data_IF_573052518233
#
_entry.id   IF_573052518233
#
_cell.length_a   1.000
_cell.length_b   1.000
_cell.length_c   1.000
_cell.angle_alpha   90.00
_cell.angle_beta   90.00
_cell.angle_gamma   90.00
#
_symmetry.space_group_name_H-M   'P 1'
#
loop_
_entity.id
_entity.type
_entity.pdbx_description
1 polymer ?
#
# COMPACT_ATOMS: atom_id res chain seq x y z
N UNK A 1 -20.23 -18.38 25.94
CA UNK A 1 -19.82 -19.45 26.92
C UNK A 1 -19.04 -20.42 26.04
N UNK A 2 -19.56 -21.35 24.47
CA UNK A 2 -18.22 -22.44 24.78
C UNK A 2 -16.64 -21.73 24.03
N UNK A 3 -16.93 -20.70 23.89
CA UNK A 3 -15.42 -19.88 23.36
C UNK A 3 -14.89 -19.26 24.71
N UNK A 4 -15.32 -18.96 25.39
CA UNK A 4 -14.66 -18.81 26.88
C UNK A 4 -14.23 -19.84 28.01
N UNK A 5 -14.54 -20.74 27.95
CA UNK A 5 -14.76 -21.71 28.66
C UNK A 5 -13.87 -22.89 28.07
N UNK A 6 -13.35 -22.70 26.62
CA UNK A 6 -12.48 -23.43 26.04
C UNK A 6 -10.93 -22.31 26.65
N UNK A 7 -11.44 -21.22 25.84
CA UNK A 7 -9.99 -20.27 26.49
C UNK A 7 -9.87 -19.81 27.77
N UNK A 8 -10.40 -20.26 28.51
CA UNK A 8 -9.75 -20.34 30.12
C UNK A 8 -8.86 -22.03 30.45
N UNK A 9 -9.24 -22.60 29.75
CA UNK A 9 -7.89 -24.20 29.79
C UNK A 9 -7.16 -23.94 28.97
N UNK A 10 -7.38 -23.65 27.51
CA UNK A 10 -6.32 -24.20 26.49
C UNK A 10 -6.45 -22.47 25.69
N UNK A 11 -5.66 -21.53 25.85
CA UNK A 11 -5.55 -20.31 25.51
C UNK A 11 -4.98 -19.77 23.97
N UNK A 12 -3.95 -20.67 23.77
CA UNK A 12 -3.47 -21.05 22.78
C UNK A 12 -4.03 -21.09 21.20
N UNK A 13 -4.22 -22.53 21.55
CA UNK A 13 -4.86 -23.83 20.67
C UNK A 13 -6.40 -23.96 20.13
N UNK A 14 -6.42 -23.48 21.19
CA UNK A 14 -8.39 -23.61 21.47
C UNK A 14 -8.49 -25.50 21.35
N UNK A 15 -7.55 -26.03 22.05
CA UNK A 15 -7.35 -27.75 21.93
C UNK A 15 -8.24 -28.48 23.22
N UNK A 16 -9.61 -28.25 22.92
CA UNK A 16 -10.34 -27.70 24.39
C UNK A 16 -10.67 -29.55 24.32
N UNK A 17 -10.23 -30.24 24.62
CA UNK A 17 -10.67 -31.70 24.59
C UNK A 17 -11.39 -32.13 25.67
N UNK A 18 -11.17 -31.64 26.66
CA UNK A 18 -11.95 -31.91 28.11
C UNK A 18 -13.36 -30.94 28.19
N UNK A 19 -13.75 -30.24 27.41
CA UNK A 19 -14.93 -29.37 27.00
C UNK A 19 -16.10 -30.41 26.51
N UNK A 20 -17.10 -30.06 27.09
CA UNK A 20 -18.40 -30.55 26.40
C UNK A 20 -18.81 -30.33 24.85
N UNK A 21 -17.95 -29.19 24.53
CA UNK A 21 -18.02 -28.87 23.08
C UNK A 21 -17.18 -29.49 21.71
N UNK A 22 -15.88 -30.32 22.82
CA UNK A 22 -14.51 -30.41 22.19
C UNK A 22 -13.75 -29.87 21.11
N UNK A 23 -12.79 -30.49 20.37
CA UNK A 23 -11.94 -29.39 19.99
C UNK A 23 -12.34 -28.51 19.17
N UNK A 24 -11.68 -27.26 19.09
CA UNK A 24 -12.26 -25.84 18.56
C UNK A 24 -12.39 -25.96 17.28
N UNK A 25 -11.48 -26.72 16.26
CA UNK A 25 -11.44 -26.79 14.98
C UNK A 25 -12.40 -27.46 14.25
N UNK A 26 -13.05 -28.28 14.98
CA UNK A 26 -13.85 -29.35 14.70
C UNK A 26 -15.66 -28.95 14.82
N UNK A 27 -15.62 -27.50 15.40
CA UNK A 27 -16.95 -27.09 15.74
C UNK A 27 -17.71 -26.85 14.62
N UNK A 28 -19.20 -27.56 15.07
CA UNK A 28 -20.15 -27.09 13.27
C UNK A 28 -20.57 -25.62 13.97
N UNK A 29 -19.92 -24.32 13.62
CA UNK A 29 -20.50 -23.25 13.39
C UNK A 29 -21.64 -22.84 12.05
N UNK A 30 -21.85 -23.20 11.48
CA UNK A 30 -22.58 -23.19 10.22
C UNK A 30 -24.21 -22.43 10.31
N UNK A 31 -24.11 -22.48 11.84
CA UNK A 31 -26.01 -21.67 11.70
C UNK A 31 -25.24 -20.92 12.46
N UNK A 32 -24.07 -20.31 13.07
CA UNK A 32 -23.72 -18.79 13.58
C UNK A 32 -23.70 -17.54 12.76
N UNK A 33 -24.70 -16.50 13.19
CA UNK A 33 -25.00 -15.65 12.39
C UNK A 33 -23.54 -14.27 12.86
N UNK A 34 -23.41 -14.72 14.20
CA UNK A 34 -22.74 -13.66 14.54
C UNK A 34 -21.75 -14.02 15.53
N UNK A 35 -20.59 -13.84 15.36
CA UNK A 35 -19.43 -13.88 15.52
C UNK A 35 -18.56 -12.60 16.14
N UNK A 36 -19.37 -11.87 16.64
CA UNK A 36 -19.10 -10.27 16.95
C UNK A 36 -17.92 -10.88 18.57
N UNK A 37 -16.86 -9.91 18.51
CA UNK A 37 -16.20 -10.10 19.76
C UNK A 37 -15.91 -11.58 19.96
N UNK A 38 -15.67 -12.69 19.35
CA UNK A 38 -15.59 -13.79 19.76
C UNK A 38 -14.01 -14.39 20.00
N UNK A 39 -13.28 -13.73 19.60
CA UNK A 39 -11.34 -13.97 20.43
C UNK A 39 -11.16 -12.82 21.13
N UNK A 40 -11.75 -11.72 20.87
CA UNK A 40 -11.28 -10.25 21.67
C UNK A 40 -10.87 -10.52 23.05
N UNK A 41 -9.78 -9.57 23.00
CA UNK A 41 -8.65 -9.80 24.31
C UNK A 41 -8.29 -11.54 24.25
N UNK A 42 -8.54 -11.85 23.64
CA UNK A 42 -7.51 -13.44 23.33
C UNK A 42 -5.96 -13.45 23.17
N UNK A 43 -5.13 -12.84 23.95
CA UNK A 43 -3.71 -12.80 23.73
C UNK A 43 -3.01 -13.60 23.41
N UNK A 44 -3.10 -14.72 23.55
CA UNK A 44 -2.03 -16.39 22.95
C UNK A 44 -2.99 -16.70 22.18
N UNK A 45 -3.72 -16.54 21.78
CA UNK A 45 -5.00 -17.46 21.17
C UNK A 45 -4.30 -17.24 18.95
N UNK A 46 -3.94 -18.43 18.63
CA UNK A 46 -3.78 -19.06 17.59
C UNK A 46 -3.96 -20.26 17.17
N UNK A 47 -5.37 -20.39 17.50
CA UNK A 47 -5.93 -21.65 16.95
C UNK A 47 -5.88 -21.95 15.34
N UNK A 48 -6.11 -23.18 15.17
CA UNK A 48 -6.32 -23.42 13.69
C UNK A 48 -8.17 -23.64 13.54
N UNK A 49 -8.60 -22.70 13.11
CA UNK A 49 -10.37 -22.02 12.87
C UNK A 49 -10.80 -22.25 11.09
N UNK A 50 -9.92 -22.73 10.49
CA UNK A 50 -9.46 -22.52 8.73
C UNK A 50 -10.73 -23.17 8.21
N UNK A 51 -10.75 -24.46 8.76
CA UNK A 51 -12.05 -25.47 8.74
C UNK A 51 -14.08 -24.70 9.15
N UNK A 52 -13.50 -23.72 9.85
CA UNK A 52 -15.11 -23.28 9.80
C UNK A 52 -15.94 -22.91 9.05
N UNK A 53 -17.09 -23.03 8.66
CA UNK A 53 -17.96 -22.66 7.88
C UNK A 53 -18.93 -21.45 8.49
N UNK A 54 -18.52 -20.17 7.96
CA UNK A 54 -18.80 -18.80 8.38
C UNK A 54 -19.80 -18.47 7.33
N UNK A 55 -20.15 -18.60 6.81
CA UNK A 55 -20.73 -18.66 5.32
C UNK A 55 -22.34 -17.92 5.48
N UNK A 56 -22.99 -18.00 6.97
CA UNK A 56 -24.17 -17.73 7.49
C UNK A 56 -23.51 -16.44 8.13
N UNK A 57 -22.40 -15.81 8.68
CA UNK A 57 -22.29 -14.89 9.37
C UNK A 57 -22.44 -13.86 9.02
N UNK A 58 -23.12 -12.60 9.73
CA UNK A 58 -23.54 -10.94 8.76
C UNK A 58 -22.51 -10.14 9.61
N UNK A 59 -22.27 -10.53 10.69
CA UNK A 59 -21.51 -9.83 11.50
C UNK A 59 -20.19 -10.33 12.34
N UNK A 60 -18.73 -10.10 12.19
CA UNK A 60 -17.39 -10.13 12.68
C UNK A 60 -16.50 -9.03 13.68
N UNK A 61 -17.83 -8.13 14.10
CA UNK A 61 -17.74 -7.01 14.22
C UNK A 61 -16.10 -7.14 15.67
N UNK A 62 -14.73 -7.15 16.11
CA UNK A 62 -14.35 -6.81 17.09
C UNK A 62 -13.45 -8.29 17.07
N UNK A 63 -14.08 -9.24 16.49
CA UNK A 63 -13.44 -10.58 16.45
C UNK A 63 -12.04 -11.42 16.97
N UNK A 64 -11.17 -10.15 16.22
CA UNK A 64 -9.75 -10.88 16.85
C UNK A 64 -9.35 -9.22 17.88
N UNK A 65 -9.72 -8.59 18.04
CA UNK A 65 -9.68 -7.16 18.62
C UNK A 65 -9.26 -7.13 19.72
N UNK A 66 -7.43 -7.16 19.66
CA UNK A 66 -6.57 -7.23 20.57
C UNK A 66 -6.07 -8.78 21.24
N UNK A 67 -6.23 -9.61 19.96
CA UNK A 67 -5.66 -10.77 20.33
C UNK A 67 -3.92 -11.04 19.21
N UNK A 68 -3.40 -10.09 19.93
CA UNK A 68 -1.69 -10.21 19.38
C UNK A 68 -1.51 -11.44 18.96
N UNK A 69 -1.44 -12.24 19.36
CA UNK A 69 -1.16 -13.85 18.69
C UNK A 69 -1.07 -14.31 17.49
N UNK A 70 -2.73 -13.92 17.27
CA UNK A 70 -3.59 -14.53 16.10
C UNK A 70 -3.04 -14.32 14.84
N UNK A 71 -2.79 -15.36 14.03
CA UNK A 71 -2.06 -14.81 12.49
C UNK A 71 -2.87 -16.61 11.78
N UNK A 72 -3.54 -17.32 12.54
CA UNK A 72 -4.29 -18.41 11.62
C UNK A 72 -4.93 -18.16 9.89
N UNK A 73 -4.59 -18.88 9.19
CA UNK A 73 -5.20 -18.99 7.85
C UNK A 73 -6.55 -19.12 7.77
N UNK A 74 -7.37 -18.01 7.22
CA UNK A 74 -8.41 -17.37 7.35
C UNK A 74 -8.96 -17.17 5.67
N UNK A 75 -8.24 -17.17 4.80
CA UNK A 75 -7.92 -17.24 3.44
C UNK A 75 -9.00 -17.82 3.04
N UNK A 76 -9.80 -18.98 3.13
CA UNK A 76 -10.90 -19.64 2.19
C UNK A 76 -12.14 -19.38 3.14
N UNK A 77 -12.43 -18.83 4.22
CA UNK A 77 -13.71 -17.97 4.81
C UNK A 77 -14.55 -17.06 4.00
N UNK A 78 -15.74 -17.88 3.40
CA UNK A 78 -16.90 -17.46 2.87
C UNK A 78 -17.59 -15.75 3.51
N UNK A 79 -16.75 -15.02 3.45
CA UNK A 79 -17.66 -13.97 3.77
C UNK A 79 -18.39 -12.94 3.47
N UNK A 80 -19.10 -13.74 1.87
CA UNK A 80 -19.95 -12.70 1.63
C UNK A 80 -21.52 -12.06 2.15
N UNK A 81 -21.93 -13.20 3.22
CA UNK A 81 -22.59 -12.75 3.99
C UNK A 81 -22.57 -11.31 4.68
N UNK A 82 -21.53 -10.85 5.09
CA UNK A 82 -20.49 -10.58 6.63
C UNK A 82 -21.15 -8.76 6.20
N UNK A 83 -21.85 -7.79 6.75
CA UNK A 83 -22.33 -7.01 6.80
C UNK A 83 -21.47 -5.83 7.55
N UNK A 84 -20.70 -6.33 8.59
CA UNK A 84 -20.24 -5.56 9.77
C UNK A 84 -18.48 -5.72 9.47
N UNK A 85 -17.37 -5.74 9.57
CA UNK A 85 -15.96 -6.44 10.13
C UNK A 85 -15.28 -5.12 11.10
N UNK A 86 -15.69 -3.96 11.64
CA UNK A 86 -15.49 -2.78 12.01
C UNK A 86 -14.55 -3.40 13.04
N UNK A 87 -13.36 -3.47 13.38
CA UNK A 87 -12.40 -3.28 14.71
C UNK A 87 -12.14 -5.00 14.47
N UNK A 88 -12.54 -5.70 13.70
CA UNK A 88 -12.03 -6.42 13.57
C UNK A 88 -10.58 -7.81 14.00
N UNK A 89 -9.65 -6.95 13.25
CA UNK A 89 -8.10 -7.28 13.50
C UNK A 89 -7.41 -6.12 14.23
N UNK A 90 -8.64 -5.12 15.04
CA UNK A 90 -7.90 -3.99 16.02
C UNK A 90 -6.88 -4.30 16.91
N UNK A 91 -5.86 -4.04 16.56
CA UNK A 91 -4.24 -3.78 17.48
C UNK A 91 -3.94 -6.22 17.88
N UNK A 92 -4.29 -6.63 16.59
CA UNK A 92 -4.03 -8.22 15.97
C UNK A 92 -2.43 -8.25 15.27
N UNK A 93 -2.09 -7.47 16.15
CA UNK A 93 -0.20 -7.23 15.78
C UNK A 93 0.31 -8.32 15.10
N UNK A 94 0.28 -9.42 15.34
CA UNK A 94 1.02 -10.46 14.30
C UNK A 94 0.23 -10.62 12.93
N UNK A 95 -1.26 -10.53 13.04
CA UNK A 95 -2.19 -10.60 11.95
C UNK A 95 -1.28 -10.21 10.50
N UNK A 96 -1.26 -11.09 9.93
CA UNK A 96 -0.54 -11.47 8.29
C UNK A 96 -1.03 -11.76 7.29
N UNK A 97 -2.17 -12.33 7.13
CA UNK A 97 -2.65 -13.55 6.32
C UNK A 97 -3.49 -12.92 5.05
N UNK A 98 -3.06 -13.67 3.88
CA UNK A 98 -3.90 -13.18 2.38
C UNK A 98 -5.28 -12.82 2.31
N UNK A 99 -5.85 -11.96 2.10
CA UNK A 99 -7.15 -11.51 2.13
C UNK A 99 -8.17 -11.44 0.97
N UNK A 100 -7.10 -11.59 -0.53
CA UNK A 100 -7.98 -10.76 -1.60
C UNK A 100 -8.67 -11.76 -1.79
N UNK A 101 -9.29 -13.01 -1.39
CA UNK A 101 -10.02 -13.77 -1.88
C UNK A 101 -11.55 -13.59 -1.09
N UNK A 102 -11.24 -12.72 -0.47
CA UNK A 102 -12.83 -12.47 0.19
C UNK A 102 -13.67 -11.77 -0.67
N UNK A 103 -14.98 -12.33 -0.64
CA UNK A 103 -15.38 -11.22 -0.84
C UNK A 103 -16.23 -10.59 -0.52
N UNK A 104 -16.27 -9.02 -0.94
CA UNK A 104 -16.58 -7.94 0.76
C UNK A 104 -17.76 -7.37 0.14
N UNK A 105 -18.66 -7.67 -0.50
CA UNK A 105 -19.76 -6.61 -1.57
C UNK A 105 -20.69 -6.30 -0.57
N UNK A 106 -20.85 -7.49 0.40
CA UNK A 106 -22.25 -7.28 1.62
C UNK A 106 -21.40 -6.62 2.25
N UNK A 107 -20.45 -5.93 2.67
CA UNK A 107 -19.68 -5.08 3.88
C UNK A 107 -20.01 -4.11 3.46
N UNK A 108 -20.89 -3.27 4.70
CA UNK A 108 -20.83 -1.44 5.12
C UNK A 108 -19.84 -1.37 5.76
N UNK A 109 -19.18 -1.57 7.22
CA UNK A 109 -18.47 -1.16 7.72
C UNK A 109 -17.29 -2.22 8.05
N UNK A 110 -16.21 -0.94 8.20
CA UNK A 110 -15.10 -1.27 8.02
C UNK A 110 -13.91 -0.52 8.78
N UNK A 111 -14.77 0.48 9.82
CA UNK A 111 -14.30 0.97 10.80
C UNK A 111 -13.47 0.38 11.33
N UNK A 112 -11.94 0.86 11.69
CA UNK A 112 -10.90 0.66 12.74
C UNK A 112 -10.33 -0.83 12.00
N UNK A 113 -11.03 -0.98 10.86
CA UNK A 113 -10.62 -2.93 11.25
C UNK A 113 -9.07 -3.52 10.93
N UNK A 114 -8.17 -2.94 10.80
CA UNK A 114 -6.77 -3.10 11.06
C UNK A 114 -5.95 -1.95 11.68
N UNK A 115 -6.66 -1.30 12.40
CA UNK A 115 -5.71 0.01 13.31
C UNK A 115 -5.19 -0.79 14.69
N UNK A 116 -4.11 -0.40 14.18
CA UNK A 116 -2.91 -1.02 15.07
C UNK A 116 -2.00 -2.44 15.06
N UNK A 117 -2.36 -3.34 13.82
CA UNK A 117 -2.74 -4.18 13.31
C UNK A 117 -1.07 -4.63 12.71
N UNK A 118 0.02 -3.91 13.19
CA UNK A 118 1.14 -3.38 12.79
C UNK A 118 2.00 -4.49 11.71
N UNK A 119 1.83 -5.49 11.85
CA UNK A 119 2.42 -6.73 10.95
C UNK A 119 2.07 -6.80 9.38
N UNK A 120 0.38 -6.64 9.47
CA UNK A 120 -0.51 -6.47 8.27
C UNK A 120 0.16 -6.16 7.25
N UNK A 121 -0.06 -6.40 6.38
CA UNK A 121 0.65 -6.44 4.92
C UNK A 121 -0.32 -7.13 3.52
N UNK A 122 -1.19 -7.86 4.21
CA UNK A 122 -1.97 -8.94 3.17
C UNK A 122 -2.69 -8.35 2.20
N UNK A 123 -2.84 -8.98 1.06
CA UNK A 123 -3.20 -8.27 -0.15
C UNK A 123 -4.87 -8.30 0.10
N UNK A 124 -5.35 -6.95 -0.18
CA UNK A 124 -6.57 -6.69 -0.33
C UNK A 124 -7.44 -5.58 -1.46
N UNK A 125 -6.26 -5.76 -2.55
CA UNK A 125 -6.79 -4.86 -3.44
C UNK A 125 -8.15 -5.02 -4.34
N UNK A 126 -8.30 -6.55 -4.28
CA UNK A 126 -9.56 -7.26 -5.02
C UNK A 126 -10.71 -6.35 -4.59
N UNK A 127 -10.57 -6.13 -3.24
CA UNK A 127 -12.03 -5.77 -2.13
C UNK A 127 -12.75 -5.09 -2.61
N UNK A 128 -13.98 -5.03 -3.01
CA UNK A 128 -15.55 -4.67 -3.49
C UNK A 128 -15.46 -3.21 -1.89
N UNK A 129 -15.45 -2.06 -2.14
CA UNK A 129 -15.95 -1.55 -0.85
C UNK A 129 -16.49 -0.06 -1.27
N UNK A 130 -17.18 -0.69 -2.64
CA UNK A 130 -18.53 0.45 -3.07
C UNK A 130 -19.67 1.15 -2.46
N UNK A 131 -19.89 0.26 -1.12
CA UNK A 131 -20.68 0.44 -0.13
C UNK A 131 -20.28 1.12 1.28
N UNK A 132 -18.84 0.91 1.47
CA UNK A 132 -18.16 1.62 2.42
C UNK A 132 -18.49 3.05 2.61
N UNK A 133 -19.14 3.90 3.73
CA UNK A 133 -19.14 5.10 4.12
C UNK A 133 -18.18 5.23 4.36
N UNK A 134 -17.43 4.79 5.57
CA UNK A 134 -17.08 4.87 6.86
C UNK A 134 -15.76 4.52 6.82
N UNK A 135 -14.48 5.19 6.58
CA UNK A 135 -12.90 4.66 6.38
C UNK A 135 -12.46 4.60 7.53
N UNK A 136 -12.85 5.04 8.52
CA UNK A 136 -12.35 6.16 9.93
C UNK A 136 -10.88 4.80 10.28
N UNK A 137 -9.84 5.56 10.64
CA UNK A 137 -8.72 4.83 11.47
C UNK A 137 -8.65 3.65 10.60
N UNK A 138 -8.60 2.85 9.38
CA UNK A 138 -9.42 1.75 8.78
C UNK A 138 -7.87 0.79 9.10
N UNK A 139 -6.39 2.17 8.66
CA UNK A 139 -5.23 1.40 8.87
C UNK A 139 -3.86 2.10 9.47
N UNK A 140 -4.78 2.80 10.49
CA UNK A 140 -4.37 3.78 11.42
C UNK A 140 -3.31 2.82 12.54
N UNK A 141 -1.75 3.16 12.21
CA UNK A 141 -0.44 2.28 12.90
C UNK A 141 -0.20 1.11 12.26
N UNK A 142 -0.78 0.71 10.67
CA UNK A 142 -0.71 -0.75 10.76
C UNK A 142 0.78 -0.17 9.37
N UNK A 143 2.02 -0.58 10.78
CA UNK A 143 3.04 0.21 10.09
C UNK A 143 3.38 -0.52 8.83
N UNK A 144 3.46 -1.93 9.00
CA UNK A 144 3.87 -2.77 7.38
C UNK A 144 2.85 -2.56 6.27
N UNK A 145 2.01 -1.93 6.56
CA UNK A 145 0.52 -2.25 5.17
C UNK A 145 1.20 -1.40 4.08
N UNK A 146 1.08 -1.90 3.04
CA UNK A 146 1.90 -1.28 1.43
C UNK A 146 1.10 -2.04 0.66
N UNK A 147 -0.09 -2.23 0.54
CA UNK A 147 -1.08 -2.60 -0.87
C UNK A 147 -1.54 -1.80 -1.78
N UNK A 148 -1.66 -1.90 -2.90
CA UNK A 148 -1.98 -1.38 -4.10
C UNK A 148 -3.49 -1.27 -3.60
N UNK A 149 -4.28 0.25 -3.67
CA UNK A 149 -5.60 0.85 -3.69
C UNK A 149 -6.65 0.94 -4.64
N UNK A 150 -5.32 1.16 -5.58
CA UNK A 150 -5.49 2.19 -6.84
C UNK A 150 -7.20 2.02 -7.46
N UNK A 151 -7.78 0.38 -7.29
CA UNK A 151 -8.80 -0.03 -7.94
C UNK A 151 -10.15 0.51 -6.81
N UNK A 152 -9.91 0.90 -5.47
CA UNK A 152 -10.72 0.33 -4.94
C UNK A 152 -11.82 2.12 -5.08
N UNK A 153 -13.27 1.68 -5.36
CA UNK A 153 -13.96 2.46 -5.28
C UNK A 153 -14.57 3.12 -3.76
N UNK A 154 -13.95 4.13 -3.70
CA UNK A 154 -14.52 5.06 -2.67
C UNK A 154 -15.26 6.36 -2.80
N UNK A 155 -16.10 6.09 -3.88
CA UNK A 155 -17.04 7.21 -4.10
C UNK A 155 -18.10 7.44 -3.06
N UNK A 156 -18.28 6.54 -2.41
CA UNK A 156 -19.37 6.48 -1.08
C UNK A 156 -18.96 6.60 0.10
N UNK A 157 -17.44 7.04 0.36
CA UNK A 157 -17.26 7.05 1.32
C UNK A 157 -17.45 8.53 1.57
N UNK A 158 -17.84 8.96 2.97
CA UNK A 158 -17.53 10.29 3.83
C UNK A 158 -16.35 10.42 4.81
N UNK A 159 -16.00 9.54 5.40
CA UNK A 159 -15.08 9.94 6.74
C UNK A 159 -13.63 8.99 6.50
N UNK A 160 -12.78 9.74 6.13
CA UNK A 160 -11.69 9.29 6.09
C UNK A 160 -10.47 9.50 7.15
N UNK A 161 -11.02 9.80 8.18
CA UNK A 161 -10.51 10.60 9.30
C UNK A 161 -9.22 9.54 10.19
N UNK A 162 -7.29 9.97 9.61
CA UNK A 162 -6.79 9.12 10.55
C UNK A 162 -6.61 8.02 9.35
N UNK A 163 -6.81 7.21 8.25
CA UNK A 163 -7.41 6.17 7.50
C UNK A 163 -5.20 5.48 8.26
N UNK A 164 -5.17 6.48 7.06
CA UNK A 164 -3.31 5.87 6.95
C UNK A 164 -2.19 6.43 8.11
N UNK A 165 -3.08 7.04 9.29
CA UNK A 165 -2.04 7.81 9.88
C UNK A 165 -0.74 7.30 10.57
N UNK A 166 0.01 7.15 10.90
CA UNK A 166 1.23 6.19 11.26
C UNK A 166 1.67 4.90 10.42
N UNK A 167 1.10 5.15 9.40
CA UNK A 167 1.25 3.86 8.37
C UNK A 167 2.48 3.92 7.78
N UNK A 168 3.73 3.53 8.63
CA UNK A 168 5.19 3.91 8.24
C UNK A 168 5.94 3.04 6.92
N UNK A 169 4.78 2.24 5.96
CA UNK A 169 5.53 1.82 5.09
C UNK A 169 4.54 1.54 4.10
N UNK A 170 3.14 3.05 3.95
CA UNK A 170 2.31 3.00 3.39
C UNK A 170 2.72 4.23 2.34
N UNK A 171 2.81 4.02 0.86
CA UNK A 171 3.59 4.35 -0.14
C UNK A 171 2.60 4.39 -1.62
N UNK A 172 1.74 4.42 -1.56
CA UNK A 172 1.02 4.09 -2.99
C UNK A 172 0.17 5.00 -3.35
N UNK A 173 -0.17 5.07 -5.04
CA UNK A 173 -0.76 6.20 -5.95
C UNK A 173 -2.44 6.01 -5.25
N UNK A 174 -2.92 6.83 -5.09
CA UNK A 174 -3.93 7.46 -4.33
C UNK A 174 -4.88 8.69 -5.18
N UNK A 175 -4.11 8.70 -6.26
CA UNK A 175 -4.67 9.80 -7.20
C UNK A 175 -5.65 9.27 -8.20
N UNK A 176 -6.66 8.48 -8.09
CA UNK A 176 -7.41 7.87 -9.04
C UNK A 176 -8.84 7.73 -8.11
N UNK A 177 -8.61 8.08 -7.05
CA UNK A 177 -9.69 7.72 -5.61
C UNK A 177 -10.76 9.02 -5.96
N UNK A 178 -12.04 8.66 -6.13
CA UNK A 178 -13.40 9.55 -5.97
C UNK A 178 -13.44 9.83 -5.01
N UNK A 179 -12.89 10.83 -4.68
CA UNK A 179 -13.24 11.93 -3.29
C UNK A 179 -14.36 12.54 -3.49
N UNK A 180 -15.02 13.30 -4.12
CA UNK A 180 -16.48 13.61 -4.64
C UNK A 180 -17.50 14.06 -3.09
N UNK A 181 -17.68 12.58 -2.17
CA UNK A 181 -18.40 12.33 -1.01
C UNK A 181 -17.88 13.12 -0.06
N UNK A 182 -15.80 13.20 0.12
CA UNK A 182 -15.44 13.06 1.50
C UNK A 182 -15.30 14.26 2.27
N UNK A 183 -16.00 14.30 3.33
CA UNK A 183 -16.24 15.85 4.28
C UNK A 183 -15.25 15.03 5.05
N UNK A 184 -14.19 14.56 5.80
CA UNK A 184 -13.88 14.02 6.78
C UNK A 184 -12.40 13.89 6.48
N UNK A 185 -11.24 14.11 6.77
CA UNK A 185 -10.10 13.57 6.29
C UNK A 185 -8.54 14.14 7.21
N UNK A 186 -9.64 14.31 8.52
CA UNK A 186 -8.06 15.41 9.20
C UNK A 186 -7.01 13.75 9.53
N UNK A 187 -5.75 14.16 9.85
CA UNK A 187 -4.35 13.38 10.35
C UNK A 187 -4.72 12.03 8.72
N UNK A 188 -5.50 11.81 8.05
CA UNK A 188 -5.89 10.99 6.99
C UNK A 188 -4.50 10.37 7.05
N UNK A 189 -3.38 11.05 6.44
CA UNK A 189 -2.15 10.60 6.01
C UNK A 189 -0.46 10.72 7.18
N UNK A 190 -0.93 11.42 8.13
CA UNK A 190 -0.39 12.25 9.31
C UNK A 190 0.90 10.72 9.51
N UNK A 191 2.02 11.28 9.18
CA UNK A 191 3.09 10.19 9.57
C UNK A 191 3.20 8.71 9.06
N UNK A 192 2.72 8.76 7.47
CA UNK A 192 2.83 7.71 6.55
C UNK A 192 4.03 7.99 5.83
N UNK A 193 4.50 6.79 5.05
CA UNK A 193 5.28 7.03 3.93
C UNK A 193 5.33 7.38 2.83
N UNK A 194 4.39 8.25 2.63
CA UNK A 194 3.66 8.59 0.91
C UNK A 194 4.90 9.29 0.96
N UNK A 195 5.12 8.97 -0.75
CA UNK A 195 6.40 10.12 -1.26
C UNK A 195 5.86 10.98 -1.44
N UNK A 196 7.06 12.01 -2.00
CA UNK A 196 6.56 13.26 -2.49
C UNK A 196 5.50 13.59 -3.96
N UNK A 197 6.06 12.38 -4.05
CA UNK A 197 5.30 11.84 -5.82
C UNK A 197 4.61 11.33 -6.03
N UNK A 198 3.69 10.69 -4.73
CA UNK A 198 2.85 9.74 -4.80
C UNK A 198 1.74 11.06 -3.76
N UNK A 199 2.23 12.06 -3.11
CA UNK A 199 1.18 12.36 -2.42
C UNK A 199 1.43 13.88 -3.62
N UNK A 200 2.51 14.40 -4.61
CA UNK A 200 2.13 15.22 -5.56
C UNK A 200 1.18 14.55 -6.59
N UNK A 201 1.00 13.46 -6.91
CA UNK A 201 -0.05 13.06 -7.80
C UNK A 201 -1.36 12.82 -7.00
N UNK A 202 -1.79 12.58 -6.18
CA UNK A 202 -2.62 13.13 -5.20
C UNK A 202 -3.71 13.92 -4.98
N UNK A 203 -2.60 15.34 -5.19
CA UNK A 203 -2.95 16.54 -4.88
C UNK A 203 -3.34 16.81 -6.70
N UNK A 204 -2.75 16.24 -7.43
CA UNK A 204 -3.13 16.52 -8.62
C UNK A 204 -4.16 15.81 -8.89
N UNK A 205 -4.34 14.69 -8.95
CA UNK A 205 -5.76 14.23 -8.91
C UNK A 205 -6.90 14.48 -8.34
N UNK A 206 -6.89 15.01 -6.86
CA UNK A 206 -8.14 15.44 -6.60
C UNK A 206 -8.32 16.77 -6.84
N UNK A 207 -7.18 17.53 -7.17
CA UNK A 207 -7.91 18.79 -7.52
C UNK A 207 -8.43 19.41 -8.67
N UNK A 208 -8.44 17.95 -9.83
CA UNK A 208 -9.42 17.81 -10.52
C UNK A 208 -11.02 17.34 -10.58
N UNK A 209 -11.50 17.20 -9.35
CA UNK A 209 -12.58 16.24 -9.10
C UNK A 209 -13.77 17.55 -8.59
N UNK A 210 -14.98 17.41 -9.02
CA UNK A 210 -15.75 17.88 -8.11
C UNK A 210 -15.88 17.67 -6.49
N UNK A 211 -15.00 18.32 -5.63
CA UNK A 211 -14.96 18.01 -4.33
C UNK A 211 -15.95 18.63 -3.45
N UNK A 212 -15.55 17.85 -1.90
CA UNK A 212 -16.85 19.49 -1.27
C UNK A 212 -15.98 20.21 -0.81
N UNK A 213 -16.18 21.36 -0.41
CA UNK A 213 -15.68 22.52 0.53
C UNK A 213 -15.53 22.51 1.54
N UNK A 214 -14.52 23.20 2.30
CA UNK A 214 -13.96 23.24 3.95
C UNK A 214 -13.68 21.72 4.71
N UNK A 215 -13.11 20.90 3.06
CA UNK A 215 -12.43 19.93 3.87
C UNK A 215 -10.84 20.30 4.47
N UNK A 216 -10.43 19.29 5.72
CA UNK A 216 -9.44 19.56 6.38
C UNK A 216 -8.76 18.49 6.02
N UNK A 217 -7.41 18.21 4.91
CA UNK A 217 -6.65 16.78 5.03
C UNK A 217 -5.68 17.35 5.88
N UNK A 218 -5.33 16.24 6.76
CA UNK A 218 -4.44 16.09 7.76
C UNK A 218 -3.27 15.36 6.59
N UNK A 219 -1.87 15.94 6.06
CA UNK A 219 -0.97 15.30 5.53
C UNK A 219 0.87 15.54 6.46
N UNK A 220 0.54 15.68 8.08
CA UNK A 220 1.58 16.04 8.45
C UNK A 220 3.15 15.24 8.26
N UNK A 221 4.04 15.59 8.44
CA UNK A 221 5.26 14.97 7.75
C UNK A 221 5.32 14.69 6.31
N UNK A 222 4.22 14.66 5.56
CA UNK A 222 4.23 15.46 4.15
C UNK A 222 4.90 16.20 3.29
N UNK A 223 5.57 16.23 2.42
CA UNK A 223 5.93 17.61 1.90
C UNK A 223 5.65 17.37 0.13
N UNK A 224 5.45 18.30 -0.41
CA UNK A 224 4.67 18.15 -1.93
C UNK A 224 6.29 19.41 -2.46
N UNK A 225 6.52 18.74 -4.17
CA UNK A 225 7.02 19.23 -5.09
C UNK A 225 6.26 19.79 -6.34
N UNK A 226 5.81 19.51 -7.27
CA UNK A 226 5.56 19.23 -8.79
C UNK A 226 3.30 19.39 -7.97
N UNK A 227 3.05 19.80 -6.63
CA UNK A 227 1.48 19.33 -6.68
C UNK A 227 1.27 20.89 -5.66
N UNK A 228 2.13 21.49 -6.16
CA UNK A 228 1.82 23.43 -5.37
C UNK A 228 0.40 24.14 -5.73
N UNK A 229 0.59 23.95 -7.69
CA UNK A 229 -0.46 24.61 -8.00
C UNK A 229 -1.68 23.75 -7.79
N UNK A 230 -1.60 22.19 -7.39
CA UNK A 230 -2.78 21.61 -7.75
C UNK A 230 -3.42 21.58 -5.63
N UNK A 231 -1.96 22.00 -4.80
CA UNK A 231 -2.75 22.39 -3.88
C UNK A 231 -3.58 23.59 -3.25
N UNK A 232 -2.66 24.53 -3.92
CA UNK A 232 -3.39 25.51 -3.92
C UNK A 232 -4.92 25.91 -4.46
N UNK A 233 -4.96 25.07 -5.58
CA UNK A 233 -6.23 25.57 -6.11
C UNK A 233 -7.54 24.29 -5.25
N UNK A 234 -7.02 23.68 -4.16
CA UNK A 234 -7.31 22.97 -3.24
C UNK A 234 -8.12 23.79 -2.19
N UNK A 235 -6.83 24.64 -2.11
CA UNK A 235 -7.41 26.02 -0.81
C UNK A 235 -8.24 27.11 -1.10
N UNK A 236 -7.82 27.61 -2.57
CA UNK A 236 -8.96 28.83 -2.74
C UNK A 236 -9.98 28.34 -3.45
N UNK A 237 -10.08 27.41 -4.51
CA UNK A 237 -11.51 26.99 -4.86
C UNK A 237 -12.49 26.31 -3.70
N UNK A 238 -11.56 25.65 -3.09
CA UNK A 238 -12.90 24.75 -2.03
C UNK A 238 -12.78 24.83 -0.77
N UNK A 239 -11.84 25.75 -0.27
CA UNK A 239 -12.10 26.37 1.21
C UNK A 239 -11.03 25.19 2.11
N UNK A 240 -10.26 24.59 1.44
CA UNK A 240 -9.51 23.27 2.04
C UNK A 240 -8.42 23.82 3.21
N UNK A 241 -8.38 23.22 4.03
CA UNK A 241 -7.64 23.23 5.22
C UNK A 241 -6.46 22.35 4.96
N UNK A 242 -5.31 22.70 3.99
CA UNK A 242 -3.89 20.90 4.28
C UNK A 242 -3.34 21.32 5.49
N UNK A 243 -3.15 20.32 6.30
CA UNK A 243 -1.47 20.34 7.13
C UNK A 243 -0.99 19.37 6.48
N UNK A 244 0.01 19.95 5.37
CA UNK A 244 1.12 19.45 5.61
C UNK A 244 2.80 20.23 5.77
N UNK A 245 3.64 19.28 5.85
CA UNK A 245 5.34 20.03 6.23
C UNK A 245 5.52 21.03 4.48
N UNK A 246 4.81 21.45 3.98
CA UNK A 246 5.30 22.60 2.41
C UNK A 246 6.09 22.08 1.66
N UNK A 247 6.27 23.15 0.59
CA UNK A 247 7.23 23.00 0.00
C UNK A 247 8.63 22.02 -0.11
N UNK A 248 8.74 21.14 -0.58
CA UNK A 248 10.08 20.76 -0.51
C UNK A 248 10.29 19.68 -1.57
N UNK A 249 11.63 20.21 -2.45
CA UNK A 249 11.88 19.40 -3.74
C UNK A 249 13.17 18.72 -3.33
N UNK A 250 14.10 18.53 -2.16
CA UNK A 250 15.16 18.41 -1.91
C UNK A 250 15.29 16.99 -2.21
N UNK A 251 14.39 16.16 -2.29
CA UNK A 251 14.37 14.95 -2.68
C UNK A 251 13.43 14.21 -3.93
N UNK A 252 13.25 15.30 -4.51
CA UNK A 252 12.60 15.36 -5.94
C UNK A 252 13.54 15.53 -7.31
N UNK A 253 15.22 15.00 -6.86
CA UNK A 253 16.16 14.83 -7.31
C UNK A 253 16.67 13.44 -7.62
N UNK A 254 15.94 13.00 -7.26
CA UNK A 254 15.79 11.20 -7.43
C UNK A 254 15.02 10.81 -8.29
N UNK A 255 14.95 11.74 -9.37
CA UNK A 255 13.92 11.33 -10.44
C UNK A 255 13.52 9.72 -10.69
N UNK A 256 12.84 9.06 -10.28
CA UNK A 256 12.03 7.65 -11.12
C UNK A 256 12.16 8.16 -12.13
N UNK A 257 12.99 8.86 -13.09
CA UNK A 257 13.40 8.49 -14.42
C UNK A 257 12.25 7.31 -15.10
N UNK A 258 11.33 7.30 -15.64
CA UNK A 258 11.39 6.17 -16.42
C UNK A 258 12.45 5.40 -16.90
N UNK A 259 13.18 4.91 -16.30
CA UNK A 259 14.22 4.13 -16.57
C UNK A 259 14.18 3.79 -17.78
N UNK A 260 14.43 4.01 -19.08
CA UNK A 260 14.59 3.13 -20.21
C UNK A 260 14.91 2.44 -20.12
N UNK A 261 14.26 1.26 -20.48
CA UNK A 261 14.89 -0.21 -20.51
C UNK A 261 15.86 -0.73 -21.39
N UNK A 262 16.43 0.12 -20.96
CA UNK A 262 18.03 -0.44 -22.10
C UNK A 262 19.57 -1.31 -21.14
N UNK A 263 18.92 -2.04 -22.14
CA UNK A 263 20.29 -3.16 -21.84
C UNK A 263 21.67 -2.90 -22.95
N UNK A 264 22.81 -2.69 -22.45
CA UNK A 264 23.89 -2.80 -23.04
C UNK A 264 24.59 -4.35 -23.44
N UNK A 265 25.45 -4.16 -24.17
CA UNK A 265 25.87 -5.63 -24.61
C UNK A 265 26.90 -5.90 -25.53
N UNK A 266 28.18 -6.39 -25.64
CA UNK A 266 28.25 -7.11 -24.27
C UNK A 266 28.91 -6.30 -23.30
N UNK A 267 28.72 -7.03 -21.89
CA UNK A 267 30.00 -5.99 -20.95
C UNK A 267 30.48 -7.45 -20.06
N UNK A 268 31.65 -7.83 -20.11
CA UNK A 268 32.72 -6.58 -20.99
C UNK A 268 32.48 -6.92 -22.50
N UNK A 269 33.05 -5.33 -22.91
CA UNK A 269 33.39 -5.08 -24.29
C UNK A 269 34.51 -4.82 -24.64
N UNK A 270 35.45 -5.48 -25.97
CA UNK A 270 36.42 -5.24 -26.72
C UNK A 270 36.23 -3.93 -27.99
N UNK A 271 34.92 -4.04 -28.90
CA UNK A 271 35.69 -3.44 -29.72
C UNK A 271 34.29 -2.45 -29.92
N UNK A 272 32.91 -2.90 -29.94
CA UNK A 272 31.79 -2.39 -30.06
C UNK A 272 31.06 -3.02 -29.34
N UNK A 273 29.59 -1.51 -28.25
CA UNK A 273 29.00 -1.84 -27.23
C UNK A 273 27.67 -1.59 -27.93
N UNK A 274 26.74 -2.83 -28.11
CA UNK A 274 25.26 -2.21 -28.43
C UNK A 274 24.17 -1.84 -27.37
N UNK A 275 23.43 -0.78 -27.89
CA UNK A 275 22.15 -0.68 -26.79
C UNK A 275 20.95 -1.10 -27.18
N UNK A 276 20.23 -1.59 -26.58
CA UNK A 276 18.80 -2.11 -27.24
C UNK A 276 17.79 -0.87 -26.22
N UNK A 277 16.76 -0.82 -27.08
CA UNK A 277 15.79 0.07 -25.82
C UNK A 277 15.82 1.60 -26.34
N UNK A 278 16.37 1.98 -27.35
CA UNK A 278 16.68 3.12 -28.10
C UNK A 278 15.40 3.39 -28.72
N UNK A 279 14.62 4.29 -29.32
CA UNK A 279 13.55 4.54 -30.00
C UNK A 279 14.16 4.79 -31.61
N UNK A 280 15.17 6.07 -31.20
CA UNK A 280 15.52 7.23 -32.58
C UNK A 280 17.14 7.55 -31.81
N UNK A 281 17.60 8.24 -32.74
CA UNK A 281 19.01 8.65 -32.70
C UNK A 281 19.45 9.52 -31.97
N UNK A 282 19.46 8.89 -30.38
CA UNK A 282 20.11 9.38 -29.18
C UNK A 282 21.35 9.60 -29.00
N UNK A 283 21.81 10.71 -27.99
CA UNK A 283 22.91 11.14 -27.42
C UNK A 283 23.60 10.80 -26.65
N UNK A 284 24.23 9.83 -26.55
CA UNK A 284 25.51 9.08 -25.32
C UNK A 284 26.44 10.04 -24.95
N UNK A 285 27.17 9.67 -23.65
CA UNK A 285 28.14 10.17 -23.40
C UNK A 285 28.84 9.33 -22.27
N UNK A 286 30.22 8.66 -22.62
CA UNK A 286 30.67 8.30 -21.96
C UNK A 286 32.09 8.78 -20.57
N UNK A 287 32.31 8.43 -19.49
CA UNK A 287 33.26 9.19 -18.49
C UNK A 287 33.94 8.22 -18.19
N UNK A 288 35.14 8.32 -17.94
CA UNK A 288 35.94 7.37 -17.26
C UNK A 288 36.02 7.44 -15.61
N UNK A 289 36.12 6.54 -14.72
CA UNK A 289 36.41 6.58 -13.48
C UNK A 289 36.62 7.84 -12.55
N UNK A 290 37.19 8.73 -12.99
CA UNK A 290 37.21 10.06 -12.65
C UNK A 290 36.22 11.16 -12.98
N UNK A 291 35.12 10.63 -13.51
CA UNK A 291 34.51 11.68 -14.04
C UNK A 291 34.13 12.52 -15.48
N UNK A 292 35.42 11.85 -16.06
CA UNK A 292 35.58 12.75 -17.39
C UNK A 292 35.38 12.27 -18.73
N UNK A 293 35.08 13.50 -19.41
CA UNK A 293 34.40 12.80 -20.99
C UNK A 293 35.05 12.17 -21.63
N UNK A 294 35.17 10.84 -21.69
CA UNK A 294 36.20 10.60 -22.83
C UNK A 294 35.43 9.97 -23.98
N UNK A 295 34.42 9.93 -24.64
CA UNK A 295 33.36 9.86 -25.84
C UNK A 295 32.08 10.76 -25.91
N UNK A 296 31.46 10.86 -26.68
CA UNK A 296 30.00 11.29 -26.61
C UNK A 296 29.57 11.43 -28.55
N UNK A 297 28.58 10.99 -28.74
CA UNK A 297 27.87 10.85 -29.91
C UNK A 297 26.60 10.54 -30.02
N UNK A 298 25.84 10.88 -31.21
CA UNK A 298 24.60 10.36 -31.63
C UNK A 298 24.52 8.71 -32.40
N UNK A 299 23.72 8.53 -32.00
CA UNK A 299 23.91 6.78 -31.84
C UNK A 299 22.60 6.15 -32.38
N UNK A 300 22.02 5.17 -33.32
CA UNK A 300 21.19 4.25 -33.54
C UNK A 300 21.19 3.09 -32.22
N UNK A 301 21.83 2.14 -32.04
CA UNK A 301 22.55 1.60 -31.63
C UNK A 301 23.58 0.37 -31.22
N UNK A 302 24.39 1.32 -31.73
CA UNK A 302 25.63 0.62 -31.21
C UNK A 302 26.95 1.66 -31.26
N UNK A 303 27.55 1.78 -30.05
CA UNK A 303 29.37 2.38 -30.06
C UNK A 303 30.33 2.03 -30.53
N UNK A 304 31.36 2.19 -30.97
CA UNK A 304 32.33 1.94 -31.09
C UNK A 304 33.37 2.04 -30.28
N UNK A 305 34.10 1.52 -29.04
CA UNK A 305 35.11 2.07 -27.67
C UNK A 305 36.54 1.11 -28.04
N UNK A 306 36.58 1.06 -29.45
CA UNK A 306 38.17 0.09 -30.25
C UNK A 306 39.13 0.79 -29.23
N UNK A 307 39.05 2.54 -29.41
CA UNK A 307 40.04 3.75 -28.90
C UNK A 307 40.14 4.03 -27.22
N UNK A 308 38.86 3.59 -26.72
CA UNK A 308 38.84 3.00 -25.01
C UNK A 308 39.81 2.64 -24.10
N UNK A 309 41.31 2.50 -23.58
CA UNK A 309 41.78 1.69 -22.38
C UNK A 309 41.04 1.16 -21.85
N UNK A 310 41.61 -0.09 -21.42
CA UNK A 310 41.02 -0.76 -20.71
C UNK A 310 40.78 -0.61 -19.31
N UNK A 311 39.60 -0.40 -18.40
CA UNK A 311 39.10 0.13 -17.27
C UNK A 311 37.69 -0.41 -17.53
N UNK A 312 36.78 0.82 -16.33
CA UNK A 312 35.53 0.78 -16.11
C UNK A 312 34.86 2.34 -16.73
N UNK A 313 34.09 2.31 -17.11
CA UNK A 313 33.45 3.25 -17.44
C UNK A 313 32.17 3.29 -17.32
N UNK A 314 31.23 4.22 -17.69
CA UNK A 314 30.01 4.93 -17.32
C UNK A 314 29.68 5.77 -18.45
N UNK A 315 28.26 4.99 -18.71
CA UNK A 315 27.42 5.50 -19.90
C UNK A 315 26.35 5.77 -19.73
N UNK A 316 26.15 7.49 -20.13
CA UNK A 316 25.00 8.14 -19.62
C UNK A 316 24.51 8.17 -20.95
N UNK A 317 23.13 7.96 -21.37
CA UNK A 317 21.89 8.11 -22.72
C UNK A 317 20.88 8.91 -22.03
N UNK A 318 21.01 9.60 -22.99
CA UNK A 318 19.68 10.93 -22.84
C UNK A 318 18.76 10.92 -23.85
N UNK A 319 17.55 10.25 -24.30
CA UNK A 319 16.81 10.46 -25.06
C UNK A 319 15.54 10.43 -24.54
N UNK A 320 15.51 11.70 -25.48
CA UNK A 320 13.79 12.36 -25.25
C UNK A 320 14.16 13.49 -23.72
N UNK A 321 13.77 13.37 -23.23
CA UNK A 321 13.57 14.08 -21.57
C UNK A 321 14.12 12.95 -20.53
N UNK A 322 14.58 11.80 -21.22
CA UNK A 322 14.79 10.66 -20.45
C UNK A 322 15.99 10.28 -20.29
N UNK A 323 16.99 10.26 -18.93
CA UNK A 323 18.27 9.70 -18.76
C UNK A 323 18.62 8.32 -18.25
N UNK A 324 19.45 7.53 -18.61
CA UNK A 324 19.99 6.38 -18.13
C UNK A 324 21.67 6.46 -17.70
N UNK A 325 21.93 5.66 -16.79
CA UNK A 325 23.18 5.43 -16.33
C UNK A 325 23.56 4.41 -16.40
N UNK A 326 24.40 4.03 -16.99
CA UNK A 326 25.22 2.13 -16.62
C UNK A 326 26.73 1.82 -16.95
N UNK A 327 26.93 1.25 -16.20
CA UNK A 327 28.47 0.79 -16.17
C UNK A 327 29.27 -0.42 -17.08
N UNK A 328 29.94 0.13 -17.79
CA UNK A 328 30.37 -0.88 -18.10
C UNK A 328 31.84 -1.17 -18.29
N UNK A 329 32.86 -2.39 -18.74
CA UNK A 329 34.42 -2.79 -18.69
C UNK A 329 34.35 -2.95 -20.00
N UNK A 330 35.71 -2.36 -20.20
CA UNK A 330 36.51 -2.52 -21.44
C UNK A 330 37.70 -3.30 -21.27
N UNK A 331 37.38 -4.33 -22.00
CA UNK A 331 38.76 -5.32 -22.39
C UNK A 331 39.68 -5.01 -23.27
#
# INVERSE_FOLDING_TARGET
MAITDCLSTNPVDGMCSDSEYGLMPNWDVSNVTNMSAMFEYAPSFNGDISNWDVSNVTNMSNMFASAPSFNGDISNWDVSSVTNMSLMFANASSFNQPLNDWETSSVTNMYAMFAYASSFNGDVSNWDVSRITNMNTMFTNASSFNQPLNDWDVSSVTDMYAMFANASSFNRDLSNWAVSSVTEMRVMLGNSALSTENYDALLNGWSQQNIQSNVTLGAQFLSYCNGEDARQSLIDNHNWTISDDGLDCSTAGVDDQKQLDISIYPNPVVDKLFIQGLSDATKISVYDILGKLVLSKTILSEIDVTNLQRGIYTIKIIDEQKETVQKFIKN
#
